data_IF_684271163214
#
_entry.id   IF_684271163214
#
_cell.length_a   1.000
_cell.length_b   1.000
_cell.length_c   1.000
_cell.angle_alpha   90.00
_cell.angle_beta   90.00
_cell.angle_gamma   90.00
#
_symmetry.space_group_name_H-M   'P 1'
#
loop_
_entity.id
_entity.type
_entity.pdbx_description
1 polymer ?
#
# COMPACT_ATOMS: atom_id res chain seq x y z
N UNK A 1 -9.08 38.95 -19.23
CA UNK A 1 -9.49 37.60 -18.62
C UNK A 1 -9.13 36.31 -18.69
N UNK A 2 -8.86 36.00 -17.85
CA UNK A 2 -7.80 34.47 -18.14
C UNK A 2 -9.11 33.08 -17.79
N UNK A 3 -9.70 32.67 -18.80
CA UNK A 3 -10.74 31.80 -19.07
C UNK A 3 -9.83 30.22 -18.40
N UNK A 4 -9.80 30.04 -17.38
CA UNK A 4 -8.82 29.15 -16.34
C UNK A 4 -9.81 27.74 -17.11
N UNK A 5 -9.31 27.24 -18.16
CA UNK A 5 -9.85 25.92 -18.67
C UNK A 5 -10.03 25.23 -17.33
N UNK A 6 -11.12 24.66 -16.61
CA UNK A 6 -10.99 24.25 -15.14
C UNK A 6 -11.39 22.37 -15.42
N UNK A 7 -11.30 21.91 -16.73
CA UNK A 7 -11.11 20.84 -17.11
C UNK A 7 -9.83 19.85 -16.89
N UNK A 8 -8.73 20.35 -17.75
CA UNK A 8 -7.66 19.40 -17.88
C UNK A 8 -6.96 19.12 -16.81
N UNK A 9 -6.42 20.14 -15.92
CA UNK A 9 -5.73 19.79 -14.95
C UNK A 9 -6.15 19.44 -13.35
N UNK A 10 -7.38 19.06 -13.21
CA UNK A 10 -7.94 18.33 -12.12
C UNK A 10 -7.35 16.90 -12.79
N UNK A 11 -7.62 16.12 -13.15
CA UNK A 11 -7.96 14.68 -13.49
C UNK A 11 -6.27 13.84 -13.32
N UNK A 12 -4.96 14.58 -13.59
CA UNK A 12 -3.55 14.35 -13.63
C UNK A 12 -3.53 14.39 -12.23
N UNK A 13 -4.33 15.36 -11.39
CA UNK A 13 -3.54 15.81 -9.98
C UNK A 13 -4.68 15.06 -9.10
N UNK A 14 -5.89 14.80 -9.05
CA UNK A 14 -6.90 13.88 -8.55
C UNK A 14 -6.16 11.96 -8.46
N UNK A 15 -6.09 11.45 -9.45
CA UNK A 15 -5.70 9.99 -8.93
C UNK A 15 -4.34 9.89 -8.46
N UNK A 16 -3.03 10.55 -9.01
CA UNK A 16 -2.08 10.71 -7.93
C UNK A 16 -2.50 11.27 -6.78
N UNK A 17 -3.12 11.77 -6.32
CA UNK A 17 -3.13 11.80 -4.45
C UNK A 17 -3.89 10.37 -4.11
N UNK A 18 -5.19 10.38 -4.97
CA UNK A 18 -5.69 9.23 -4.02
C UNK A 18 -5.09 7.53 -4.11
N UNK A 19 -3.74 7.30 -5.27
CA UNK A 19 -3.01 6.76 -5.17
C UNK A 19 -1.77 6.67 -4.45
N UNK A 20 -1.50 7.98 -4.14
CA UNK A 20 -0.17 7.85 -2.85
C UNK A 20 -0.67 8.19 -1.81
N UNK A 21 -2.20 8.32 -1.40
CA UNK A 21 -2.80 7.80 -0.26
C UNK A 21 -3.02 6.04 0.14
N UNK A 22 -3.44 5.65 -0.93
CA UNK A 22 -4.00 4.16 -0.85
C UNK A 22 -2.34 3.53 -0.24
N UNK A 23 -1.24 3.77 -1.33
CA UNK A 23 0.06 3.56 -0.92
C UNK A 23 0.59 3.15 0.07
N UNK A 24 0.51 5.10 1.26
CA UNK A 24 0.71 5.85 2.49
C UNK A 24 -0.19 4.45 3.64
N UNK A 25 -1.58 4.25 3.13
CA UNK A 25 -2.12 3.65 3.96
C UNK A 25 -2.07 1.71 3.66
N UNK A 26 -1.33 1.12 3.13
CA UNK A 26 -0.72 -0.16 2.73
C UNK A 26 0.32 0.02 3.76
N UNK A 27 1.11 0.95 3.20
CA UNK A 27 2.48 0.85 4.04
C UNK A 27 2.47 1.14 5.65
N UNK A 28 1.39 1.68 5.97
CA UNK A 28 1.23 2.40 7.65
C UNK A 28 0.33 0.63 8.34
N UNK A 29 -0.14 -0.20 7.48
CA UNK A 29 -0.62 -1.42 7.50
C UNK A 29 0.22 -2.85 8.19
N UNK A 30 1.26 -2.36 6.58
CA UNK A 30 2.40 -3.45 6.34
C UNK A 30 3.37 -3.02 7.85
N UNK A 31 3.13 -1.78 8.34
CA UNK A 31 4.47 -1.70 9.55
C UNK A 31 3.37 -1.82 11.03
N UNK A 32 2.72 -1.89 10.97
CA UNK A 32 1.34 -2.59 11.58
C UNK A 32 1.39 -3.79 12.29
N UNK A 33 1.47 -4.58 11.12
CA UNK A 33 1.16 -6.23 10.59
C UNK A 33 2.94 -6.83 11.67
N UNK A 34 3.78 -5.93 10.84
CA UNK A 34 5.44 -6.24 11.41
C UNK A 34 5.67 -5.75 12.86
N UNK A 35 4.82 -4.94 13.37
CA UNK A 35 5.27 -4.54 14.71
C UNK A 35 4.35 -5.66 15.63
N UNK A 36 3.41 -6.44 15.43
CA UNK A 36 2.74 -7.56 16.25
C UNK A 36 3.21 -8.66 15.39
N UNK A 37 3.68 -9.15 14.69
CA UNK A 37 4.55 -10.22 14.23
C UNK A 37 5.67 -10.15 15.11
N UNK A 38 6.63 -9.11 15.26
CA UNK A 38 7.52 -9.18 16.19
C UNK A 38 7.35 -9.25 17.74
N UNK A 39 6.07 -8.32 18.35
CA UNK A 39 5.61 -8.92 19.63
C UNK A 39 5.17 -9.94 20.18
N UNK A 40 4.18 -11.12 19.01
CA UNK A 40 3.80 -12.57 19.17
C UNK A 40 5.52 -12.97 18.82
N UNK A 41 6.13 -12.93 18.39
CA UNK A 41 7.74 -13.41 18.20
C UNK A 41 7.99 -13.35 19.56
N UNK A 42 8.24 -12.39 20.49
CA UNK A 42 8.43 -11.97 21.60
C UNK A 42 8.03 -13.09 22.52
N UNK A 43 6.23 -12.50 22.62
CA UNK A 43 5.98 -13.70 23.64
C UNK A 43 6.15 -15.16 23.60
N UNK A 44 6.11 -15.78 21.34
CA UNK A 44 6.36 -17.11 21.56
C UNK A 44 7.88 -17.41 22.52
N UNK A 45 8.74 -16.80 21.62
CA UNK A 45 10.29 -16.80 22.99
C UNK A 45 10.06 -16.82 24.46
N UNK A 46 8.90 -16.67 25.16
CA UNK A 46 8.60 -17.13 26.62
C UNK A 46 8.37 -17.98 26.97
N UNK A 47 6.91 -18.15 25.78
CA UNK A 47 5.82 -19.75 25.74
C UNK A 47 6.02 -20.37 24.25
N UNK A 48 6.87 -20.89 23.74
CA UNK A 48 7.18 -21.64 22.89
C UNK A 48 6.23 -22.72 22.33
N UNK A 49 5.15 -23.06 23.23
CA UNK A 49 4.44 -24.01 23.51
C UNK A 49 2.56 -23.12 22.94
N UNK A 50 2.98 -22.13 23.22
CA UNK A 50 1.73 -21.16 23.10
C UNK A 50 0.84 -21.33 21.22
N UNK A 51 -0.20 -21.79 21.59
CA UNK A 51 -0.63 -22.56 19.92
C UNK A 51 -0.72 -21.30 19.73
N UNK A 52 -2.25 -20.54 20.35
CA UNK A 52 -2.37 -19.08 19.86
C UNK A 52 -1.89 -17.89 19.67
N UNK A 53 -0.78 -18.08 19.95
CA UNK A 53 0.51 -17.16 19.69
C UNK A 53 0.60 -17.57 18.22
N UNK A 54 1.24 -18.94 18.13
CA UNK A 54 1.32 -19.54 16.37
C UNK A 54 0.20 -19.84 15.67
N UNK A 55 -0.98 -19.47 15.72
CA UNK A 55 -1.81 -19.25 15.02
C UNK A 55 -1.93 -17.92 14.80
N UNK A 56 -1.96 -17.05 15.99
CA UNK A 56 -1.69 -15.71 15.50
C UNK A 56 -0.82 -15.28 14.74
N UNK A 57 0.70 -15.39 14.32
CA UNK A 57 1.27 -15.32 13.87
C UNK A 57 1.28 -15.70 12.51
N UNK A 58 0.97 -16.70 12.13
CA UNK A 58 0.72 -17.79 10.44
C UNK A 58 -0.19 -16.96 10.09
N UNK A 59 -1.44 -16.03 10.39
CA UNK A 59 -2.44 -14.90 10.26
C UNK A 59 -2.41 -13.95 9.82
N UNK A 60 -0.80 -13.64 10.96
CA UNK A 60 -0.03 -11.87 10.36
C UNK A 60 0.73 -12.10 9.14
N UNK A 61 1.24 -13.79 9.62
CA UNK A 61 1.62 -13.79 7.91
C UNK A 61 1.32 -13.67 6.94
N UNK A 62 -0.34 -14.62 6.75
CA UNK A 62 -0.55 -14.49 5.58
C UNK A 62 -1.20 -12.93 5.28
N UNK A 63 -1.54 -12.06 6.25
CA UNK A 63 -2.17 -10.84 6.06
C UNK A 63 -1.05 -9.83 5.50
N UNK A 64 0.45 -10.02 6.00
CA UNK A 64 1.12 -9.44 5.43
C UNK A 64 1.41 -9.92 3.97
N UNK A 65 1.45 -11.04 3.44
CA UNK A 65 1.79 -11.10 2.04
C UNK A 65 0.79 -10.58 1.47
N UNK A 66 -0.50 -10.86 1.38
CA UNK A 66 -1.83 -10.28 0.89
C UNK A 66 -1.45 -8.85 1.13
N UNK A 67 -1.14 -7.70 2.34
CA UNK A 67 -0.72 -6.69 2.06
C UNK A 67 0.56 -6.40 0.78
N UNK A 68 1.63 -7.09 0.74
CA UNK A 68 2.24 -6.84 -0.42
C UNK A 68 2.40 -7.29 -1.28
N UNK A 69 1.34 -8.08 -1.74
CA UNK A 69 0.82 -8.55 -3.02
C UNK A 69 -0.09 -6.97 -3.66
N UNK A 70 -0.89 -7.14 -2.36
CA UNK A 70 -2.09 -5.08 -2.75
C UNK A 70 -1.32 -4.43 -3.28
N UNK A 71 0.26 -4.14 -1.99
CA UNK A 71 0.98 -2.84 -2.68
C UNK A 71 1.67 -2.98 -3.91
N UNK A 72 2.67 -4.37 -4.49
CA UNK A 72 2.81 -4.39 -5.83
C UNK A 72 1.65 -4.05 -6.91
N UNK A 73 0.59 -4.29 -6.88
CA UNK A 73 -0.50 -4.13 -7.39
C UNK A 73 -0.60 -2.77 -7.51
N UNK A 74 -0.98 -1.71 -6.64
CA UNK A 74 -1.00 -0.50 -6.33
C UNK A 74 0.55 0.16 -7.56
N UNK A 75 1.17 -0.32 -6.94
CA UNK A 75 2.69 -0.11 -7.75
C UNK A 75 2.73 -0.24 -9.42
N UNK A 76 2.46 -0.93 -9.40
CA UNK A 76 1.80 -1.28 -11.10
C UNK A 76 0.30 -0.84 -11.61
N UNK A 77 -0.14 -0.27 -11.11
CA UNK A 77 -0.97 0.75 -11.72
C UNK A 77 -0.35 2.14 -11.56
N UNK A 78 0.25 2.40 -10.17
CA UNK A 78 0.89 3.83 -10.84
C UNK A 78 2.10 4.02 -11.45
N UNK A 79 2.57 2.98 -11.91
CA UNK A 79 3.42 2.81 -13.39
C UNK A 79 2.80 3.00 -14.02
N UNK A 80 1.90 1.99 -14.57
CA UNK A 80 0.60 2.35 -15.84
C UNK A 80 0.29 4.06 -16.38
N UNK A 81 -0.39 4.53 -15.06
CA UNK A 81 -0.66 5.52 -15.09
C UNK A 81 0.49 6.96 -15.23
N UNK A 82 1.47 6.57 -14.84
CA UNK A 82 2.58 7.50 -14.87
C UNK A 82 3.46 7.31 -16.24
N UNK A 83 2.84 6.41 -17.44
CA UNK A 83 3.69 5.87 -18.59
C UNK A 83 2.48 6.90 -19.55
N UNK A 84 0.99 6.29 -19.03
CA UNK A 84 -0.16 7.01 -20.01
C UNK A 84 -0.26 8.46 -20.26
N UNK A 85 0.33 8.76 -18.81
CA UNK A 85 0.45 10.49 -18.65
C UNK A 85 1.71 10.97 -19.57
N UNK A 86 2.88 10.04 -20.23
CA UNK A 86 4.20 10.79 -20.80
C UNK A 86 3.92 10.16 -22.01
N UNK A 87 2.39 9.78 -22.77
CA UNK A 87 2.39 9.36 -23.99
C UNK A 87 1.49 10.66 -25.11
N UNK A 88 1.37 11.86 -24.32
CA UNK A 88 0.80 12.99 -25.25
C UNK A 88 2.00 13.74 -25.74
N UNK A 89 2.34 13.58 -27.00
CA UNK A 89 3.47 14.89 -27.76
C UNK A 89 2.90 16.01 -27.66
N UNK A 90 3.19 16.84 -27.22
CA UNK A 90 2.92 18.44 -27.41
C UNK A 90 2.62 18.27 -28.49
N UNK A 91 1.47 18.73 -29.33
CA UNK A 91 0.92 19.44 -30.39
C UNK A 91 0.23 20.54 -30.40
#
# INVERSE_FOLDING_TARGET
MASRIKGITIEINGDTTKLSQALRETDTQLTTVQKNLRDVERLLKLDPTNTELLAQKQRLLAEQSALAADRLAQMEDAANHLDSSQSEPAG
#
